data_IF_263493665998
#
_entry.id   IF_263493665998
#
_cell.length_a   1.000
_cell.length_b   1.000
_cell.length_c   1.000
_cell.angle_alpha   90.00
_cell.angle_beta   90.00
_cell.angle_gamma   90.00
#
_symmetry.space_group_name_H-M   'P 1'
#
loop_
_entity.id
_entity.type
_entity.pdbx_description
1 polymer ?
#
# COMPACT_ATOMS: atom_id res chain seq x y z
N UNK A 1 -5.28 14.06 6.71
CA UNK A 1 -3.94 14.09 6.39
C UNK A 1 -3.98 12.56 6.02
N UNK A 2 -3.03 12.54 4.74
CA UNK A 2 -2.38 11.10 4.25
C UNK A 2 -1.26 10.70 5.02
N UNK A 3 -1.52 9.90 5.97
CA UNK A 3 -0.28 9.06 6.58
C UNK A 3 0.33 7.95 5.88
N UNK A 4 1.31 8.62 5.16
CA UNK A 4 2.28 7.33 5.05
C UNK A 4 3.85 7.18 5.42
N UNK A 5 4.28 5.72 5.19
CA UNK A 5 5.62 4.99 5.97
C UNK A 5 6.71 5.59 4.88
N UNK A 6 7.86 5.53 5.01
CA UNK A 6 9.14 6.07 4.26
C UNK A 6 9.04 5.11 3.06
N UNK A 7 8.70 4.19 2.60
CA UNK A 7 8.61 3.02 1.83
C UNK A 7 7.25 3.23 0.62
N UNK A 8 5.88 4.16 1.19
CA UNK A 8 5.54 5.24 0.53
C UNK A 8 5.73 6.31 -0.19
N UNK A 9 6.56 6.57 0.83
CA UNK A 9 6.85 8.07 0.30
C UNK A 9 7.84 8.00 -1.17
N UNK A 10 8.89 7.25 -0.57
CA UNK A 10 10.25 6.98 -1.86
C UNK A 10 9.30 6.53 -3.18
N UNK A 11 8.23 5.61 -2.88
CA UNK A 11 7.35 5.00 -3.91
C UNK A 11 6.46 6.22 -4.97
N UNK A 12 6.11 7.07 -4.24
CA UNK A 12 5.16 8.36 -4.58
C UNK A 12 6.42 9.35 -5.50
N UNK A 13 7.68 9.36 -5.03
CA UNK A 13 8.80 10.08 -4.82
C UNK A 13 9.12 9.34 -6.50
N UNK A 14 10.01 8.34 -6.75
CA UNK A 14 10.73 7.28 -7.65
C UNK A 14 9.12 7.94 -8.31
N UNK A 15 7.99 7.30 -8.40
CA UNK A 15 6.98 7.24 -9.76
C UNK A 15 6.71 8.82 -10.64
N UNK A 16 6.79 10.06 -9.58
CA UNK A 16 6.42 11.17 -9.50
C UNK A 16 7.74 11.72 -11.16
N UNK A 17 8.53 10.80 -10.80
CA UNK A 17 9.82 11.64 -11.73
C UNK A 17 9.55 10.60 -12.26
N UNK A 18 9.04 9.91 -12.56
CA UNK A 18 9.04 8.71 -13.73
C UNK A 18 7.78 9.64 -14.68
N UNK A 19 6.77 10.23 -13.98
CA UNK A 19 5.75 10.91 -14.78
C UNK A 19 6.51 12.21 -15.45
N UNK A 20 7.46 12.87 -14.53
CA UNK A 20 7.62 14.18 -15.23
C UNK A 20 9.09 13.55 -16.24
N UNK A 21 9.19 12.90 -16.38
CA UNK A 21 9.87 11.66 -17.27
C UNK A 21 11.71 12.36 -17.00
N UNK A 22 12.05 12.33 -15.77
CA UNK A 22 13.06 12.40 -15.07
C UNK A 22 13.75 11.00 -15.00
N UNK A 23 13.30 10.38 -15.09
CA UNK A 23 13.39 8.82 -14.34
C UNK A 23 13.28 7.97 -15.92
N UNK A 24 13.27 7.10 -16.42
CA UNK A 24 12.93 5.79 -16.77
C UNK A 24 12.52 4.40 -16.11
N UNK A 25 11.35 4.04 -16.78
CA UNK A 25 10.56 3.19 -15.87
C UNK A 25 11.70 1.94 -15.63
N UNK A 26 12.87 1.67 -16.77
CA UNK A 26 14.00 1.03 -15.72
C UNK A 26 14.85 0.91 -14.81
N UNK A 27 14.95 1.82 -14.65
CA UNK A 27 15.56 2.44 -13.33
C UNK A 27 14.38 2.48 -12.05
N UNK A 28 13.42 3.12 -12.53
CA UNK A 28 12.31 3.26 -11.19
C UNK A 28 11.62 1.57 -11.05
N UNK A 29 12.14 0.84 -11.88
CA UNK A 29 11.64 -0.80 -11.50
C UNK A 29 13.13 -1.70 -10.79
N UNK A 30 14.44 -1.01 -10.88
CA UNK A 30 15.39 -1.32 -10.26
C UNK A 30 15.58 -0.71 -8.57
N UNK A 31 14.91 0.56 -8.52
CA UNK A 31 15.06 1.01 -7.56
C UNK A 31 14.13 0.80 -6.11
N UNK A 32 12.73 0.73 -6.68
CA UNK A 32 11.52 -0.19 -5.83
C UNK A 32 11.61 -1.87 -5.91
N UNK A 33 12.59 -1.76 -6.68
CA UNK A 33 12.64 -3.71 -6.52
C UNK A 33 11.66 -4.39 -6.93
N UNK A 34 10.53 -3.61 -8.32
CA UNK A 34 9.86 -4.33 -8.88
C UNK A 34 9.64 -4.19 -10.33
N UNK A 35 8.91 -5.06 -11.09
CA UNK A 35 8.31 -5.38 -12.54
C UNK A 35 7.96 -4.37 -13.21
N UNK A 36 9.02 -3.96 -14.48
CA UNK A 36 8.19 -2.96 -15.24
C UNK A 36 6.97 -2.58 -15.46
N UNK A 37 5.90 -3.91 -15.47
CA UNK A 37 4.38 -3.85 -15.33
C UNK A 37 3.90 -3.41 -13.98
N UNK A 38 4.33 -3.18 -12.64
CA UNK A 38 4.34 -2.61 -11.71
C UNK A 38 4.50 -1.28 -11.73
N UNK A 39 5.42 -1.13 -12.61
CA UNK A 39 6.01 0.67 -13.00
C UNK A 39 5.01 1.08 -13.61
N UNK A 40 4.65 0.54 -14.51
CA UNK A 40 3.42 0.92 -15.61
C UNK A 40 1.96 0.83 -14.56
N UNK A 41 1.77 0.21 -14.40
CA UNK A 41 0.85 0.29 -12.90
C UNK A 41 0.29 1.54 -12.20
N UNK A 42 1.77 1.54 -11.42
CA UNK A 42 1.73 2.51 -10.70
C UNK A 42 1.52 3.93 -11.34
N UNK A 43 2.51 4.01 -12.41
CA UNK A 43 2.34 5.72 -13.59
C UNK A 43 0.66 5.55 -13.92
N UNK A 44 -0.19 4.77 -14.20
CA UNK A 44 -1.55 4.75 -14.90
C UNK A 44 -2.24 5.10 -13.35
N UNK A 45 -2.21 4.51 -12.46
CA UNK A 45 -2.83 4.99 -10.94
C UNK A 45 -2.78 6.39 -10.75
N UNK A 46 -1.40 6.51 -11.06
CA UNK A 46 -0.82 8.07 -10.68
C UNK A 46 -1.43 8.99 -11.30
N UNK A 47 -1.77 8.83 -12.56
CA UNK A 47 -2.14 10.28 -13.48
C UNK A 47 -4.24 10.14 -13.43
N UNK A 48 -4.64 9.05 -12.59
CA UNK A 48 -6.09 8.78 -12.24
C UNK A 48 -6.14 9.17 -10.95
N UNK A 49 -5.68 8.87 -9.69
CA UNK A 49 -5.58 9.13 -8.54
C UNK A 49 -4.83 10.03 -7.51
N UNK A 50 -3.75 10.62 -8.36
CA UNK A 50 -2.53 11.23 -7.93
C UNK A 50 -2.03 10.75 -6.79
N UNK A 51 -1.37 11.10 -5.72
CA UNK A 51 -0.42 10.38 -4.42
C UNK A 51 -1.26 9.68 -3.97
N UNK A 52 -3.05 9.81 -4.00
CA UNK A 52 -3.27 8.74 -3.39
C UNK A 52 -3.09 7.16 -3.78
N UNK A 53 -2.45 6.89 -4.93
CA UNK A 53 -2.21 5.50 -5.65
C UNK A 53 -1.67 4.79 -4.66
N UNK A 54 -0.85 5.07 -3.61
CA UNK A 54 0.16 4.57 -2.53
C UNK A 54 -0.31 3.99 -1.87
N UNK A 55 -2.18 4.66 -1.16
CA UNK A 55 -2.75 4.04 -0.31
C UNK A 55 -3.48 2.39 -1.09
N UNK A 56 -3.16 1.84 0.36
CA UNK A 56 -4.41 0.15 0.08
C UNK A 56 -4.94 0.40 0.02
N UNK A 57 -5.91 -0.15 -0.98
CA UNK A 57 -7.65 0.36 -0.99
C UNK A 57 -8.59 -0.44 -0.04
N UNK A 58 -7.36 -1.11 0.82
CA UNK A 58 -8.78 -1.43 2.38
C UNK A 58 -8.22 -0.91 3.56
N UNK A 59 -6.95 0.17 3.31
CA UNK A 59 -6.35 0.70 4.48
C UNK A 59 -8.35 1.64 5.11
N UNK A 60 -8.35 1.28 6.40
CA UNK A 60 -9.12 1.97 6.97
C UNK A 60 -10.67 1.08 6.81
N UNK A 61 -10.49 0.13 5.98
CA UNK A 61 -12.21 -0.42 5.92
C UNK A 61 -11.52 -2.07 6.37
N UNK A 62 -12.73 -2.55 6.75
CA UNK A 62 -12.38 -3.91 7.39
C UNK A 62 -13.18 -4.58 6.56
N UNK A 63 -12.31 -5.77 6.49
CA UNK A 63 -12.88 -7.00 5.65
C UNK A 63 -14.15 -7.53 6.28
N UNK A 64 -15.16 -7.80 5.40
CA UNK A 64 -16.25 -8.22 5.04
C UNK A 64 -16.42 -9.59 6.13
N UNK A 65 -15.38 -10.48 5.51
CA UNK A 65 -14.96 -11.76 6.57
C UNK A 65 -14.40 -11.33 7.55
N UNK A 66 -13.92 -10.48 8.08
CA UNK A 66 -13.48 -10.25 9.38
C UNK A 66 -14.00 -10.95 10.62
N UNK A 67 -13.13 -11.78 11.07
CA UNK A 67 -14.32 -12.71 12.45
C UNK A 67 -14.18 -11.15 13.26
N UNK A 68 -15.84 -11.21 14.04
CA UNK A 68 -15.78 -10.08 14.77
C UNK A 68 -15.08 -9.96 15.97
N UNK A 69 -14.51 -8.15 15.90
CA UNK A 69 -13.82 -8.22 17.06
C UNK A 69 -14.12 -9.13 18.74
N UNK A 70 -15.42 -9.20 18.73
CA UNK A 70 -16.11 -10.01 20.32
C UNK A 70 -15.59 -11.16 20.21
N UNK A 71 -15.73 -11.84 19.28
CA UNK A 71 -15.40 -13.45 19.05
C UNK A 71 -13.98 -13.51 19.18
N UNK A 72 -13.46 -12.43 19.08
CA UNK A 72 -11.64 -12.86 19.25
C UNK A 72 -11.76 -12.11 20.44
N UNK A 73 -11.83 -11.26 21.51
CA UNK A 73 -12.04 -11.41 22.58
C UNK A 73 -12.32 -12.49 23.76
N UNK A 74 -13.82 -13.44 23.14
CA UNK A 74 -14.11 -14.34 23.56
C UNK A 74 -13.14 -15.47 23.82
N UNK A 75 -12.54 -15.77 22.81
CA UNK A 75 -11.15 -16.57 22.41
C UNK A 75 -10.12 -16.54 23.37
N UNK A 76 -9.78 -14.98 23.66
CA UNK A 76 -8.46 -14.72 23.85
C UNK A 76 -8.83 -14.55 25.30
N UNK A 77 -10.11 -14.52 26.16
CA UNK A 77 -10.70 -14.68 27.59
C UNK A 77 -10.37 -16.00 27.66
N UNK A 78 -11.13 -16.76 27.04
CA UNK A 78 -11.05 -18.46 27.20
C UNK A 78 -9.58 -18.71 27.70
N UNK A 79 -8.96 -18.81 26.29
CA UNK A 79 -7.49 -19.33 26.39
C UNK A 79 -6.67 -18.54 28.02
N UNK A 80 -6.50 -17.12 28.66
CA UNK A 80 -6.14 -17.03 29.79
C UNK A 80 -6.89 -17.24 30.74
N UNK A 81 -7.84 -17.99 30.82
CA UNK A 81 -8.51 -18.28 31.80
C UNK A 81 -8.28 -19.52 32.11
N UNK A 82 -8.21 -20.70 31.26
CA UNK A 82 -7.95 -22.20 31.19
C UNK A 82 -6.89 -22.78 30.80
N UNK A 83 -6.12 -22.13 30.57
CA UNK A 83 -4.46 -22.43 29.80
C UNK A 83 -3.59 -21.27 30.41
#
# INVERSE_FOLDING_TARGET
MIVMDSSSQLTVDVVSRVAQRKMRVSDAAKILHKSHRTIERYLKRFHEEGIQFVIHRNTGKQPANKIPDDLKKQVQSLIKEKY
#
